data_IF_803870802707
#
_entry.id   IF_803870802707
#
_cell.length_a   1.000
_cell.length_b   1.000
_cell.length_c   1.000
_cell.angle_alpha   90.00
_cell.angle_beta   90.00
_cell.angle_gamma   90.00
#
_symmetry.space_group_name_H-M   'P 1'
#
loop_
_entity.id
_entity.type
_entity.pdbx_description
1 polymer ?
#
# COMPACT_ATOMS: atom_id res chain seq x y z
N UNK A 1 -36.90 6.94 -5.53
CA UNK A 1 -35.71 7.67 -4.99
C UNK A 1 -35.74 7.39 -3.17
N UNK A 2 -34.42 6.43 -2.98
CA UNK A 2 -34.20 6.06 -2.05
C UNK A 2 -32.77 5.87 -1.17
N UNK A 3 -31.71 6.31 -2.44
CA UNK A 3 -30.25 5.89 -1.94
C UNK A 3 -29.84 7.09 -1.05
N UNK A 4 -30.63 8.75 -1.03
CA UNK A 4 -29.86 9.75 -0.49
C UNK A 4 -30.26 9.59 1.18
N UNK A 5 -30.99 9.05 1.49
CA UNK A 5 -31.64 8.45 2.83
C UNK A 5 -30.94 7.51 3.21
N UNK A 6 -30.76 6.62 2.77
CA UNK A 6 -29.39 5.23 3.01
C UNK A 6 -28.45 5.80 3.06
N UNK A 7 -27.63 6.59 2.14
CA UNK A 7 -26.30 7.04 2.86
C UNK A 7 -26.03 8.06 3.79
N UNK A 8 -27.08 9.12 3.84
CA UNK A 8 -27.15 9.66 5.62
C UNK A 8 -27.19 9.08 6.30
N UNK A 9 -27.92 7.56 6.79
CA UNK A 9 -28.26 6.77 7.75
C UNK A 9 -26.33 6.07 8.12
N UNK A 10 -26.17 5.88 6.73
CA UNK A 10 -24.69 5.18 6.89
C UNK A 10 -23.46 6.03 7.30
N UNK A 11 -23.78 7.65 6.85
CA UNK A 11 -22.67 8.52 7.43
C UNK A 11 -22.64 8.99 9.43
N UNK A 12 -24.33 8.51 8.87
CA UNK A 12 -24.38 9.34 10.57
C UNK A 12 -24.20 8.10 11.63
N UNK A 13 -24.35 6.68 11.41
CA UNK A 13 -23.65 5.39 12.04
C UNK A 13 -22.06 5.46 12.21
N UNK A 14 -21.40 6.19 10.99
CA UNK A 14 -20.17 6.78 11.45
C UNK A 14 -19.68 7.84 11.61
N UNK A 15 -20.62 8.41 12.78
CA UNK A 15 -20.26 9.87 13.56
C UNK A 15 -19.72 10.48 12.44
N UNK A 16 -20.08 10.96 11.24
CA UNK A 16 -19.77 11.93 9.88
C UNK A 16 -20.61 12.54 9.74
N UNK A 17 -20.73 14.09 10.76
CA UNK A 17 -21.84 14.96 10.86
C UNK A 17 -21.47 15.42 9.43
N UNK A 18 -22.82 15.29 8.56
CA UNK A 18 -22.70 16.39 7.41
C UNK A 18 -23.40 17.22 7.05
N UNK A 19 -22.52 18.49 7.20
CA UNK A 19 -23.47 19.53 7.28
C UNK A 19 -23.55 20.38 5.52
N UNK A 20 -24.41 20.80 5.59
CA UNK A 20 -24.77 21.70 4.31
C UNK A 20 -25.21 22.91 4.50
N UNK A 21 -24.46 23.61 4.09
CA UNK A 21 -24.80 25.89 4.04
C UNK A 21 -25.99 26.06 3.59
N UNK A 22 -26.77 26.23 4.29
CA UNK A 22 -28.65 26.63 3.72
C UNK A 22 -28.83 28.17 3.41
N UNK A 23 -27.54 28.86 3.69
CA UNK A 23 -27.35 30.09 3.87
C UNK A 23 -26.26 30.98 3.32
N UNK A 24 -25.79 31.53 2.56
CA UNK A 24 -24.96 32.51 2.09
C UNK A 24 -23.59 32.81 3.20
N UNK A 25 -22.35 32.64 3.71
CA UNK A 25 -21.78 32.75 4.96
C UNK A 25 -21.43 34.18 4.41
N UNK A 26 -21.38 34.97 5.61
CA UNK A 26 -21.09 36.85 5.46
C UNK A 26 -19.63 36.87 5.02
N UNK A 27 -19.45 37.65 4.12
CA UNK A 27 -17.81 37.99 3.44
C UNK A 27 -17.87 36.84 2.64
N UNK A 28 -18.68 35.98 1.83
CA UNK A 28 -18.21 35.06 1.25
C UNK A 28 -18.72 35.50 -0.21
N UNK A 29 -17.83 35.29 -1.55
CA UNK A 29 -17.45 36.36 -3.27
C UNK A 29 -18.78 35.62 -3.70
N UNK A 30 -19.21 36.40 -3.87
CA UNK A 30 -20.62 35.65 -4.57
C UNK A 30 -20.41 34.26 -5.75
N UNK A 31 -21.36 33.70 -5.99
CA UNK A 31 -21.51 32.00 -6.57
C UNK A 31 -21.37 32.58 -7.78
N UNK A 32 -20.88 31.90 -8.84
CA UNK A 32 -20.73 32.11 -10.02
C UNK A 32 -21.74 31.20 -10.54
N UNK A 33 -22.90 31.62 -11.79
CA UNK A 33 -23.74 30.71 -11.64
C UNK A 33 -23.55 29.78 -12.52
N UNK A 34 -22.51 30.51 -13.83
CA UNK A 34 -22.03 29.40 -14.60
C UNK A 34 -21.31 28.36 -14.11
N UNK A 35 -21.16 28.16 -13.17
CA UNK A 35 -20.58 26.71 -12.21
C UNK A 35 -21.83 26.10 -12.38
N UNK A 36 -22.90 26.73 -11.69
CA UNK A 36 -24.28 25.75 -11.10
C UNK A 36 -25.10 25.32 -12.35
N UNK A 37 -24.59 25.77 -13.62
CA UNK A 37 -25.45 24.77 -14.80
C UNK A 37 -25.01 23.56 -14.81
N UNK A 38 -25.65 23.02 -14.58
CA UNK A 38 -25.59 21.08 -15.19
C UNK A 38 -25.64 21.56 -16.70
N UNK A 39 -24.02 20.51 -17.31
CA UNK A 39 -24.27 20.52 -18.36
C UNK A 39 -25.44 19.81 -18.91
N UNK A 40 -26.07 20.61 -20.13
CA UNK A 40 -26.85 19.65 -20.87
C UNK A 40 -26.96 18.20 -21.33
N UNK A 41 -27.70 17.14 -20.78
CA UNK A 41 -27.93 16.25 -20.71
C UNK A 41 -27.86 15.61 -21.95
N UNK A 42 -26.48 14.64 -22.83
CA UNK A 42 -25.88 14.50 -24.03
C UNK A 42 -27.18 13.49 -24.18
N UNK A 43 -27.46 14.24 -25.71
CA UNK A 43 -28.79 13.21 -26.29
C UNK A 43 -28.65 12.16 -26.66
N UNK A 44 -29.03 11.08 -26.72
CA UNK A 44 -29.08 9.78 -27.36
C UNK A 44 -27.91 9.46 -27.56
N UNK A 45 -27.24 8.45 -26.86
CA UNK A 45 -26.67 7.59 -26.65
C UNK A 45 -27.78 6.57 -26.29
N UNK A 46 -28.05 5.34 -27.00
CA UNK A 46 -29.06 4.30 -26.98
C UNK A 46 -28.50 3.91 -26.46
N UNK A 47 -29.01 2.97 -25.32
CA UNK A 47 -29.02 2.67 -24.22
C UNK A 47 -29.29 0.72 -24.60
N UNK A 48 -28.38 0.16 -24.16
CA UNK A 48 -28.62 -1.14 -24.46
C UNK A 48 -30.06 -1.72 -24.03
N UNK A 49 -30.57 -2.23 -24.75
CA UNK A 49 -32.35 -2.78 -24.60
C UNK A 49 -32.30 -3.79 -23.47
N UNK A 50 -32.83 -3.37 -21.66
CA UNK A 50 -33.11 -4.52 -21.14
C UNK A 50 -34.12 -5.33 -21.43
N UNK A 51 -33.98 -6.28 -21.31
CA UNK A 51 -35.11 -7.35 -21.61
C UNK A 51 -35.55 -7.79 -20.81
N UNK A 52 -37.00 -7.09 -20.80
CA UNK A 52 -38.32 -7.26 -20.15
C UNK A 52 -38.62 -8.74 -19.74
N UNK A 53 -38.76 -9.34 -18.96
CA UNK A 53 -39.23 -10.37 -18.31
C UNK A 53 -40.39 -10.19 -17.58
N UNK A 54 -41.69 -10.33 -18.46
CA UNK A 54 -43.10 -9.78 -18.03
C UNK A 54 -43.61 -10.57 -16.91
N UNK A 55 -44.23 -9.58 -16.42
CA UNK A 55 -44.94 -10.42 -14.98
C UNK A 55 -46.29 -11.29 -15.78
N UNK A 56 -46.15 -12.11 -14.78
CA UNK A 56 -47.71 -13.40 -15.29
C UNK A 56 -48.04 -13.58 -14.01
N UNK A 57 -48.93 -13.14 -13.04
CA UNK A 57 -49.60 -13.48 -11.65
C UNK A 57 -49.87 -14.95 -12.09
N UNK A 58 -50.18 -15.27 -10.66
CA UNK A 58 -50.70 -17.02 -10.31
C UNK A 58 -51.31 -16.49 -9.14
N UNK A 59 -52.67 -17.79 -9.19
CA UNK A 59 -53.19 -16.98 -7.78
C UNK A 59 -52.86 -18.18 -6.71
N UNK A 60 -53.82 -17.83 -5.39
CA UNK A 60 -53.50 -18.39 -4.70
C UNK A 60 -54.39 -19.62 -5.02
N UNK A 61 -54.88 -20.61 -3.75
CA UNK A 61 -55.92 -20.74 -2.78
C UNK A 61 -55.64 -21.96 -1.85
N UNK A 62 -56.27 -21.04 -1.07
CA UNK A 62 -56.36 -22.06 0.59
C UNK A 62 -55.22 -22.69 1.52
N UNK A 63 -56.76 -22.91 2.86
CA UNK A 63 -55.83 -23.28 4.01
C UNK A 63 -56.29 -24.61 4.43
N UNK A 64 -55.89 -25.33 5.64
CA UNK A 64 -56.67 -25.57 6.78
C UNK A 64 -55.78 -25.81 8.16
N UNK A 65 -56.43 -25.81 9.53
CA UNK A 65 -55.97 -25.76 10.50
C UNK A 65 -57.23 -26.87 11.40
N UNK A 66 -57.28 -26.82 12.50
CA UNK A 66 -56.26 -26.38 13.34
C UNK A 66 -55.91 -27.81 14.65
N UNK A 67 -55.76 -27.35 16.07
CA UNK A 67 -55.86 -27.80 17.60
C UNK A 67 -54.36 -28.51 17.67
N UNK A 68 -53.77 -27.95 18.99
CA UNK A 68 -54.26 -27.87 20.15
C UNK A 68 -53.62 -27.48 21.52
N UNK A 69 -54.09 -26.74 22.63
CA UNK A 69 -53.47 -25.86 23.17
C UNK A 69 -54.18 -26.64 24.65
N UNK A 70 -53.99 -26.01 25.77
CA UNK A 70 -52.90 -24.51 26.38
C UNK A 70 -52.12 -25.50 27.85
N UNK A 71 -51.89 -24.87 28.60
CA UNK A 71 -51.88 -23.16 28.94
C UNK A 71 -50.09 -23.06 30.00
N UNK A 72 -50.07 -21.73 30.16
CA UNK A 72 -49.24 -20.89 31.10
C UNK A 72 -48.25 -21.30 32.04
N UNK A 73 -47.21 -20.60 32.60
CA UNK A 73 -47.30 -18.90 32.91
C UNK A 73 -45.73 -18.68 33.23
N UNK A 74 -45.88 -17.06 32.95
CA UNK A 74 -44.66 -16.53 33.97
C UNK A 74 -42.75 -16.60 32.46
N UNK A 75 -42.33 -15.63 33.36
CA UNK A 75 -40.31 -15.53 33.32
C UNK A 75 -39.80 -15.09 34.33
N UNK A 76 -38.65 -14.67 34.76
CA UNK A 76 -37.98 -14.68 33.52
C UNK A 76 -35.89 -14.26 34.29
N UNK A 77 -35.40 -14.53 33.32
CA UNK A 77 -33.70 -13.74 33.83
C UNK A 77 -32.84 -14.89 34.15
N UNK A 78 -31.69 -14.73 33.38
CA UNK A 78 -30.24 -14.89 33.56
C UNK A 78 -29.29 -16.23 33.66
N UNK A 79 -28.20 -16.40 32.94
CA UNK A 79 -27.61 -17.72 33.26
C UNK A 79 -26.29 -18.41 34.29
N UNK A 80 -26.12 -19.17 34.33
CA UNK A 80 -24.59 -19.91 35.28
C UNK A 80 -24.57 -21.42 35.00
N UNK A 81 -23.23 -21.07 34.28
CA UNK A 81 -22.25 -21.94 34.66
C UNK A 81 -22.55 -23.55 34.74
N UNK A 82 -22.37 -24.73 34.66
CA UNK A 82 -21.63 -26.20 34.55
C UNK A 82 -20.60 -26.16 35.13
N UNK A 83 -19.90 -26.88 36.50
CA UNK A 83 -19.26 -27.19 36.79
C UNK A 83 -19.09 -29.00 36.37
N UNK A 84 -17.48 -29.61 35.87
CA UNK A 84 -16.46 -29.66 36.56
C UNK A 84 -16.82 -31.63 37.09
N UNK A 85 -15.96 -32.42 36.51
CA UNK A 85 -15.50 -33.22 37.63
C UNK A 85 -13.75 -34.06 36.94
N UNK A 86 -13.11 -34.66 36.95
CA UNK A 86 -12.83 -35.28 38.37
C UNK A 86 -11.04 -35.49 38.46
N UNK A 87 -10.63 -34.92 39.96
CA UNK A 87 -10.39 -36.18 40.61
C UNK A 87 -9.03 -37.07 40.25
N UNK A 88 -8.14 -37.34 40.94
CA UNK A 88 -8.05 -37.45 42.48
C UNK A 88 -6.62 -37.80 43.28
N UNK A 89 -6.35 -37.79 44.65
CA UNK A 89 -5.27 -38.13 45.55
C UNK A 89 -3.41 -37.98 44.79
N UNK A 90 -2.66 -37.64 46.27
CA UNK A 90 -3.16 -38.29 47.42
C UNK A 90 -1.75 -37.07 48.55
N UNK A 91 -1.61 -36.73 49.49
CA UNK A 91 -0.94 -36.82 50.49
C UNK A 91 0.47 -36.45 50.20
N UNK A 92 1.32 -36.08 51.28
CA UNK A 92 1.00 -35.57 52.95
C UNK A 92 1.96 -34.51 53.75
N UNK A 93 1.35 -33.44 54.11
CA UNK A 93 1.54 -33.27 55.25
C UNK A 93 3.04 -32.96 56.24
N UNK A 94 3.62 -31.70 56.23
CA UNK A 94 3.19 -30.61 56.72
C UNK A 94 4.43 -29.98 56.77
N UNK A 95 4.75 -28.98 57.32
CA UNK A 95 4.99 -28.05 58.41
C UNK A 95 5.65 -26.35 58.86
N UNK A 96 4.45 -25.82 59.94
CA UNK A 96 5.18 -24.34 59.84
C UNK A 96 6.49 -24.31 60.04
N UNK A 97 6.84 -23.40 60.28
CA UNK A 97 6.84 -21.71 60.17
C UNK A 97 7.73 -21.16 60.99
N UNK A 98 7.94 -19.67 60.42
CA UNK A 98 7.18 -18.68 61.05
C UNK A 98 8.36 -17.14 60.38
N UNK A 99 7.85 -16.17 60.87
CA UNK A 99 8.65 -14.81 59.91
C UNK A 99 9.14 -14.10 60.84
N UNK A 100 9.39 -12.49 60.41
CA UNK A 100 9.79 -12.06 59.57
C UNK A 100 11.56 -11.16 59.53
N UNK A 101 11.45 -9.88 58.94
CA UNK A 101 12.61 -8.52 59.19
C UNK A 101 13.65 -8.96 58.99
N UNK A 102 14.47 -7.57 59.03
CA UNK A 102 14.49 -6.41 57.99
C UNK A 102 15.61 -5.19 57.81
N UNK A 103 15.84 -5.13 57.07
CA UNK A 103 16.57 -3.60 56.50
C UNK A 103 17.75 -3.25 56.13
N UNK A 104 17.97 -2.16 56.04
CA UNK A 104 19.38 -1.44 56.05
C UNK A 104 20.58 -1.26 55.12
N UNK A 105 20.96 -0.23 54.16
CA UNK A 105 22.15 0.15 53.48
C UNK A 105 23.04 0.38 54.48
N UNK A 106 24.34 0.68 54.38
CA UNK A 106 25.01 1.90 53.79
C UNK A 106 25.81 2.34 52.66
N UNK A 107 26.32 3.44 52.38
CA UNK A 107 27.46 3.61 51.82
C UNK A 107 28.25 4.91 52.23
N UNK A 108 29.67 4.88 51.96
CA UNK A 108 30.49 6.08 52.40
C UNK A 108 31.89 5.69 51.39
N UNK A 109 32.12 7.21 50.72
CA UNK A 109 33.90 7.47 50.56
C UNK A 109 34.72 6.81 51.10
N UNK A 110 36.08 6.86 49.94
CA UNK A 110 36.68 7.91 50.23
C UNK A 110 37.95 7.55 48.97
N UNK A 111 38.83 8.63 48.88
CA UNK A 111 39.69 8.65 47.50
C UNK A 111 40.67 8.61 48.13
N UNK A 112 42.08 7.68 46.99
CA UNK A 112 43.04 8.30 46.67
C UNK A 112 44.26 7.22 45.34
N UNK A 113 44.57 8.25 44.45
CA UNK A 113 46.50 7.95 43.68
C UNK A 113 46.08 6.81 43.15
N UNK A 114 46.59 7.51 41.78
CA UNK A 114 47.04 6.58 40.69
C UNK A 114 48.72 6.70 41.10
N UNK A 115 49.64 5.53 40.48
CA UNK A 115 49.81 5.97 39.25
C UNK A 115 50.00 4.84 38.37
N UNK A 116 50.53 5.44 36.73
CA UNK A 116 51.13 4.48 35.98
C UNK A 116 52.46 4.10 36.09
N UNK A 117 53.07 2.74 35.61
CA UNK A 117 53.51 3.15 34.38
C UNK A 117 53.51 1.79 33.67
N UNK A 118 53.80 1.56 32.05
CA UNK A 118 54.85 0.40 31.50
C UNK A 118 53.47 -0.14 30.88
N UNK A 119 53.56 0.06 29.16
CA UNK A 119 53.00 -1.01 27.90
C UNK A 119 54.03 -2.04 27.69
N UNK A 120 53.52 -3.18 27.29
CA UNK A 120 54.14 -4.31 26.53
C UNK A 120 52.65 -4.16 25.20
N UNK A 121 53.14 -4.01 24.18
CA UNK A 121 53.28 -4.54 22.89
C UNK A 121 51.95 -5.64 22.50
N UNK A 122 50.67 -5.92 22.33
CA UNK A 122 50.32 -7.08 22.10
C UNK A 122 50.24 -7.03 20.12
N UNK A 123 50.88 -8.17 19.70
CA UNK A 123 50.97 -7.71 18.07
C UNK A 123 49.32 -7.98 17.38
N UNK A 124 49.45 -6.67 16.48
CA UNK A 124 48.28 -6.71 15.55
C UNK A 124 48.15 -8.24 14.76
N UNK A 125 47.52 -9.21 15.40
CA UNK A 125 46.65 -10.43 15.02
C UNK A 125 45.27 -9.99 14.13
N UNK A 126 45.35 -9.78 12.58
CA UNK A 126 44.25 -9.01 12.13
C UNK A 126 43.05 -9.59 12.09
N UNK A 127 42.27 -9.28 13.26
CA UNK A 127 40.78 -10.12 13.69
C UNK A 127 39.88 -9.74 12.43
N UNK A 128 40.00 -10.72 11.85
CA UNK A 128 38.62 -10.45 10.25
C UNK A 128 37.52 -9.86 10.93
N UNK A 129 37.14 -9.03 10.51
CA UNK A 129 35.80 -8.25 11.19
C UNK A 129 34.56 -9.02 10.86
N UNK A 130 34.08 -9.80 11.54
CA UNK A 130 32.93 -10.05 11.45
C UNK A 130 32.20 -9.51 10.48
N UNK A 131 31.37 -9.91 9.51
CA UNK A 131 30.33 -9.00 8.68
C UNK A 131 29.16 -7.94 9.16
N UNK A 132 28.98 -6.74 9.29
CA UNK A 132 28.62 -5.75 9.70
C UNK A 132 27.11 -6.55 9.51
N UNK A 133 26.06 -7.19 9.96
CA UNK A 133 24.84 -7.60 9.28
C UNK A 133 23.99 -5.97 9.42
N UNK A 134 23.64 -5.33 8.42
CA UNK A 134 23.15 -4.29 7.99
C UNK A 134 22.03 -4.89 7.94
N UNK A 135 21.07 -3.32 9.29
CA UNK A 135 19.24 -3.95 9.10
C UNK A 135 19.10 -4.20 7.93
N UNK A 136 17.80 -5.25 7.11
CA UNK A 136 17.54 -5.88 6.04
C UNK A 136 16.52 -4.17 6.07
N UNK A 137 16.29 -3.68 5.24
CA UNK A 137 15.83 -2.58 4.82
C UNK A 137 14.32 -3.07 4.29
N UNK A 138 13.62 -1.82 4.63
CA UNK A 138 11.91 -2.54 4.34
C UNK A 138 11.05 -1.44 3.49
N UNK A 139 10.99 -2.00 2.17
CA UNK A 139 9.95 -1.09 0.87
C UNK A 139 8.60 -2.18 0.87
N UNK A 140 7.85 -2.01 -0.18
CA UNK A 140 6.57 -2.38 -0.99
C UNK A 140 7.33 -1.58 -2.67
N UNK A 141 6.95 -2.53 -3.87
CA UNK A 141 7.24 -2.26 -4.72
C UNK A 141 6.03 -3.00 -5.82
N UNK A 142 5.22 -2.77 -6.41
CA UNK A 142 4.72 -2.77 -7.52
C UNK A 142 5.07 -2.91 -8.83
N UNK A 143 4.80 -3.74 -9.63
CA UNK A 143 5.74 -3.53 -11.46
C UNK A 143 4.13 -3.15 -12.02
N UNK A 144 4.24 -2.45 -12.98
CA UNK A 144 2.52 -2.02 -14.01
C UNK A 144 3.51 -2.03 -15.34
N UNK A 145 2.51 -2.31 -16.02
CA UNK A 145 3.13 -2.28 -17.73
C UNK A 145 1.98 -1.09 -17.99
N UNK A 146 2.27 -0.07 -19.35
CA UNK A 146 1.78 0.67 -19.91
C UNK A 146 2.02 0.76 -21.38
N UNK A 147 1.19 0.34 -22.52
CA UNK A 147 1.84 -0.06 -23.22
C UNK A 147 3.29 -0.43 -23.58
N UNK A 148 4.07 0.69 -23.82
CA UNK A 148 5.36 -0.03 -24.49
C UNK A 148 6.78 0.31 -23.17
N UNK A 149 6.19 1.18 -21.80
CA UNK A 149 6.48 1.14 -21.03
C UNK A 149 5.85 -0.04 -19.71
N UNK A 150 7.37 0.46 -19.06
CA UNK A 150 7.31 -0.38 -17.68
C UNK A 150 7.46 0.59 -16.38
N UNK A 151 6.78 0.28 -15.30
CA UNK A 151 6.79 1.01 -14.58
C UNK A 151 7.33 0.02 -12.69
N UNK A 152 8.03 0.46 -12.10
CA UNK A 152 8.58 0.11 -10.75
C UNK A 152 8.01 1.23 -9.81
N UNK A 153 6.59 1.06 -8.85
CA UNK A 153 6.46 1.97 -8.01
C UNK A 153 6.71 1.75 -6.42
N UNK A 154 6.63 2.40 -6.08
CA UNK A 154 6.98 2.70 -4.35
C UNK A 154 5.81 2.41 -4.03
N UNK A 155 5.15 1.35 -3.28
CA UNK A 155 3.98 1.49 -1.97
C UNK A 155 3.68 1.72 -0.60
N UNK A 156 3.90 2.92 -0.02
CA UNK A 156 4.25 3.01 1.46
C UNK A 156 3.76 2.05 2.63
N UNK A 157 2.03 1.76 2.15
CA UNK A 157 1.63 1.27 3.05
C UNK A 157 1.88 -0.39 3.17
N UNK A 158 2.59 -0.96 1.32
CA UNK A 158 2.85 -2.38 1.69
C UNK A 158 1.10 -2.98 0.87
N UNK A 159 0.37 -2.21 0.58
CA UNK A 159 -1.11 -2.68 -0.51
C UNK A 159 -0.92 -2.18 -1.81
N UNK A 160 -1.48 -3.22 -2.51
CA UNK A 160 -1.75 -3.19 -3.97
C UNK A 160 -2.85 -1.65 -4.13
N UNK A 161 -2.52 -1.03 -5.45
CA UNK A 161 -3.01 -0.07 -5.77
C UNK A 161 -4.58 -0.18 -5.83
N UNK A 162 -5.46 0.42 -5.10
CA UNK A 162 -7.09 0.53 -5.73
C UNK A 162 -7.48 1.22 -5.97
N UNK A 163 -8.78 0.95 -6.71
CA UNK A 163 -9.41 2.28 -8.20
C UNK A 163 -9.68 3.51 -7.65
N UNK A 164 -9.98 3.34 -6.55
CA UNK A 164 -9.80 4.92 -6.01
C UNK A 164 -9.17 5.55 -5.20
N UNK A 165 -7.83 4.90 -5.07
CA UNK A 165 -6.53 5.84 -4.34
C UNK A 165 -5.61 6.29 -5.01
N UNK A 166 -6.12 8.01 -4.27
CA UNK A 166 -5.31 9.12 -4.44
C UNK A 166 -3.90 9.36 -5.76
N UNK A 167 -2.73 8.12 -5.31
CA UNK A 167 -2.00 7.86 -5.71
C UNK A 167 -1.79 7.35 -6.85
N UNK A 168 -2.63 6.11 -7.02
CA UNK A 168 -3.50 5.89 -8.24
C UNK A 168 -4.01 6.20 -9.49
N UNK A 169 -4.56 7.38 -8.71
CA UNK A 169 -5.18 8.51 -9.51
C UNK A 169 -4.29 9.30 -10.48
N UNK A 170 -3.21 9.51 -9.49
CA UNK A 170 -2.39 10.72 -9.82
C UNK A 170 -1.27 9.66 -11.27
N UNK A 171 -0.83 8.70 -10.87
CA UNK A 171 -0.35 7.67 -11.60
C UNK A 171 -0.86 7.43 -13.14
N UNK A 172 -2.36 7.46 -12.76
CA UNK A 172 -2.98 7.54 -14.06
C UNK A 172 -2.70 9.02 -15.06
N UNK A 173 -3.05 9.75 -14.62
CA UNK A 173 -3.02 11.27 -14.75
C UNK A 173 -1.35 11.44 -15.57
N UNK A 174 -0.53 11.12 -14.62
CA UNK A 174 1.45 10.96 -15.33
C UNK A 174 1.14 9.84 -16.34
N UNK A 175 0.64 9.11 -16.69
CA UNK A 175 0.32 8.36 -17.72
C UNK A 175 0.03 8.50 -19.11
N UNK A 176 -1.15 9.56 -18.39
CA UNK A 176 -2.46 10.17 -20.16
C UNK A 176 -1.55 11.24 -20.55
N UNK A 177 -0.89 11.92 -19.19
CA UNK A 177 0.44 13.44 -19.66
C UNK A 177 1.90 13.27 -20.21
N UNK A 178 2.01 11.93 -20.28
CA UNK A 178 3.30 11.01 -21.23
C UNK A 178 2.77 10.73 -21.83
N UNK A 179 1.32 10.51 -22.79
CA UNK A 179 0.74 9.84 -23.73
C UNK A 179 0.78 8.33 -23.42
N UNK A 180 0.43 8.06 -22.93
CA UNK A 180 0.97 6.24 -22.60
C UNK A 180 -0.68 5.99 -22.15
N UNK A 181 -1.05 4.64 -22.03
CA UNK A 181 -2.68 4.25 -22.21
C UNK A 181 -2.80 4.43 -19.97
N UNK A 182 -3.76 4.87 -20.04
CA UNK A 182 -4.28 5.69 -18.20
C UNK A 182 -4.81 4.30 -18.05
N UNK A 183 -4.78 3.18 -17.94
CA UNK A 183 -5.36 1.76 -17.95
C UNK A 183 -4.05 1.19 -17.46
N UNK A 184 -2.85 1.51 -16.45
CA UNK A 184 -2.05 0.11 -16.51
C UNK A 184 -2.18 -1.10 -16.01
N UNK A 185 -1.63 -1.96 -17.10
CA UNK A 185 -1.69 -3.84 -16.40
C UNK A 185 -0.71 -3.75 -15.01
N UNK A 186 -1.37 -4.38 -13.95
CA UNK A 186 -0.61 -4.73 -13.09
C UNK A 186 -0.04 -5.74 -13.26
N UNK A 187 1.37 -6.46 -12.83
CA UNK A 187 2.02 -7.32 -13.00
C UNK A 187 2.45 -7.82 -11.86
N UNK A 188 1.66 -8.77 -11.70
CA UNK A 188 1.69 -9.71 -10.21
C UNK A 188 1.37 -9.13 -8.97
N UNK A 189 1.69 -9.92 -7.82
CA UNK A 189 1.61 -9.32 -6.43
C UNK A 189 3.24 -8.43 -6.26
N UNK A 190 2.36 -7.33 -5.28
CA UNK A 190 3.71 -6.47 -4.78
C UNK A 190 4.59 -7.31 -4.31
N UNK A 191 5.96 -6.85 -4.43
CA UNK A 191 7.41 -7.23 -3.86
C UNK A 191 7.09 -6.47 -2.61
N UNK A 192 7.78 -7.30 -1.58
CA UNK A 192 7.72 -6.92 -0.46
C UNK A 192 8.94 -7.29 -0.08
N UNK A 193 9.96 -6.16 0.61
CA UNK A 193 11.44 -6.65 1.24
C UNK A 193 10.85 -6.06 2.74
N UNK A 194 11.73 -7.28 3.33
CA UNK A 194 12.57 -8.73 3.61
C UNK A 194 11.26 -9.25 3.29
N UNK A 195 11.96 -10.50 2.22
CA UNK A 195 11.18 -11.65 1.69
C UNK A 195 10.81 -12.15 3.09
N UNK A 196 11.69 -12.68 3.84
CA UNK A 196 11.24 -13.49 4.99
C UNK A 196 11.81 -13.09 6.32
N UNK A 197 10.74 -12.66 6.88
CA UNK A 197 10.57 -12.09 8.90
C UNK A 197 11.36 -13.04 9.50
N UNK A 198 12.22 -13.97 8.80
CA UNK A 198 13.62 -14.28 9.65
C UNK A 198 14.10 -15.70 8.56
N UNK A 199 15.54 -15.99 9.58
CA UNK A 199 16.39 -17.19 8.18
C UNK A 199 17.47 -16.47 8.45
N UNK A 200 18.84 -17.27 7.84
CA UNK A 200 20.04 -16.84 7.81
C UNK A 200 20.35 -16.39 5.96
N UNK A 201 19.15 -16.35 5.60
CA UNK A 201 19.67 -15.84 4.27
C UNK A 201 19.74 -14.48 4.65
N UNK A 202 21.01 -14.02 3.38
CA UNK A 202 21.05 -12.16 3.33
C UNK A 202 19.97 -11.80 3.21
N UNK A 203 19.26 -10.43 3.66
CA UNK A 203 18.31 -9.91 3.06
C UNK A 203 18.83 -8.36 3.03
N UNK A 204 20.23 -8.01 3.39
CA UNK A 204 20.78 -6.46 3.16
C UNK A 204 20.70 -6.07 2.17
N UNK A 205 21.23 -4.78 1.96
CA UNK A 205 20.89 -3.75 1.05
C UNK A 205 21.38 -4.44 -0.72
N UNK A 206 22.48 -5.41 -0.69
CA UNK A 206 23.05 -5.91 -1.85
C UNK A 206 21.88 -6.56 -2.20
N UNK A 207 21.64 -7.94 -1.71
CA UNK A 207 20.43 -8.89 -2.08
C UNK A 207 19.26 -8.49 -2.25
N UNK A 208 18.79 -7.23 -2.03
CA UNK A 208 17.80 -6.54 -2.40
C UNK A 208 17.51 -6.02 -3.66
N UNK A 209 19.27 -5.17 -4.14
CA UNK A 209 19.50 -4.65 -5.47
C UNK A 209 19.36 -5.59 -6.11
N UNK A 210 20.02 -6.87 -6.16
CA UNK A 210 20.09 -8.01 -7.01
C UNK A 210 18.94 -8.31 -7.12
N UNK A 211 17.89 -8.98 -6.28
CA UNK A 211 16.81 -9.32 -6.39
C UNK A 211 15.74 -8.10 -7.50
N UNK A 212 15.67 -7.26 -6.92
CA UNK A 212 14.98 -6.08 -8.25
C UNK A 212 15.21 -5.84 -8.92
N UNK A 213 16.74 -6.15 -9.54
CA UNK A 213 16.93 -5.99 -11.10
C UNK A 213 16.91 -7.68 -11.37
N UNK A 214 17.22 -8.30 -10.80
CA UNK A 214 16.97 -9.61 -11.46
C UNK A 214 15.67 -10.21 -11.78
N UNK A 215 14.74 -9.49 -10.86
CA UNK A 215 12.92 -9.27 -11.06
C UNK A 215 12.90 -8.41 -12.55
N UNK A 216 13.11 -7.09 -12.41
CA UNK A 216 13.23 -6.41 -13.45
C UNK A 216 13.43 -6.83 -14.87
N UNK A 217 14.80 -7.82 -14.93
CA UNK A 217 15.00 -8.45 -16.04
C UNK A 217 14.46 -9.74 -16.75
N UNK A 218 13.78 -10.20 -16.02
CA UNK A 218 12.72 -11.07 -16.52
C UNK A 218 11.70 -11.14 -16.85
N UNK A 219 10.80 -9.72 -16.22
CA UNK A 219 10.07 -8.97 -16.84
C UNK A 219 9.92 -8.03 -18.13
N UNK A 220 11.48 -7.76 -18.43
CA UNK A 220 12.23 -6.88 -20.01
C UNK A 220 12.25 -8.27 -20.80
N UNK A 221 12.91 -8.95 -20.19
CA UNK A 221 12.57 -10.19 -21.67
C UNK A 221 11.64 -10.46 -21.75
N UNK A 222 10.64 -11.07 -21.02
CA UNK A 222 9.07 -11.76 -21.18
C UNK A 222 8.13 -10.65 -22.29
N UNK A 223 8.30 -9.33 -22.60
CA UNK A 223 8.11 -8.23 -23.53
C UNK A 223 8.65 -7.10 -23.83
N UNK A 224 8.91 -6.43 -24.72
CA UNK A 224 9.86 -5.57 -25.32
C UNK A 224 9.29 -4.11 -24.40
N UNK A 225 10.26 -3.35 -23.76
CA UNK A 225 10.01 -2.42 -23.22
C UNK A 225 11.12 -1.05 -23.95
N UNK A 226 10.22 0.07 -23.75
CA UNK A 226 11.59 1.13 -24.59
C UNK A 226 11.76 2.24 -23.43
N UNK A 227 11.13 2.31 -22.27
CA UNK A 227 11.20 3.00 -21.48
C UNK A 227 10.90 2.23 -19.86
N UNK A 228 11.73 1.87 -19.16
CA UNK A 228 11.58 1.82 -17.30
C UNK A 228 11.60 3.16 -16.56
N UNK A 229 10.30 3.53 -15.92
CA UNK A 229 10.36 4.19 -14.97
C UNK A 229 10.50 3.49 -13.17
N UNK A 230 11.18 4.54 -12.75
CA UNK A 230 11.40 4.21 -11.05
C UNK A 230 10.73 5.15 -10.20
N UNK A 231 9.84 5.01 -10.01
CA UNK A 231 8.45 5.78 -8.89
C UNK A 231 9.01 5.59 -7.12
N UNK A 232 10.04 6.52 -6.87
CA UNK A 232 9.87 6.90 -5.43
C UNK A 232 11.34 6.26 -4.85
N UNK A 233 11.77 5.97 -4.25
CA UNK A 233 13.07 5.94 -3.37
C UNK A 233 13.83 4.65 -3.48
N UNK A 234 13.04 3.57 -2.68
CA UNK A 234 13.19 2.37 -2.95
C UNK A 234 13.24 1.65 -4.43
N UNK A 235 12.88 2.24 -5.29
CA UNK A 235 12.76 1.82 -7.01
C UNK A 235 13.96 2.50 -7.27
N UNK A 236 14.31 3.41 -7.00
CA UNK A 236 15.31 4.06 -8.03
C UNK A 236 16.83 3.20 -7.19
N UNK A 237 16.73 3.19 -5.59
CA UNK A 237 17.94 2.99 -5.14
C UNK A 237 17.98 1.19 -4.92
N UNK A 238 16.87 0.32 -5.57
CA UNK A 238 17.00 -0.78 -5.18
C UNK A 238 17.41 -1.36 -6.84
N UNK A 239 17.06 -0.70 -8.51
CA UNK A 239 17.03 -1.07 -9.37
C UNK A 239 17.88 -0.30 -10.25
N UNK A 240 18.85 0.87 -9.80
CA UNK A 240 19.65 1.66 -10.02
C UNK A 240 20.87 2.21 -9.52
N UNK A 241 20.98 1.43 -8.33
CA UNK A 241 22.07 2.32 -7.13
C UNK A 241 21.63 3.98 -7.04
N UNK A 242 21.10 4.80 -7.62
CA UNK A 242 21.00 6.11 -7.58
C UNK A 242 20.02 6.69 -6.41
N UNK A 243 19.96 7.72 -5.90
CA UNK A 243 19.74 8.61 -4.79
C UNK A 243 18.79 9.59 -5.28
N UNK A 244 18.24 9.98 -3.79
CA UNK A 244 17.21 11.28 -4.08
C UNK A 244 17.30 12.60 -5.03
N UNK A 245 18.84 12.49 -5.54
CA UNK A 245 19.26 13.84 -6.26
C UNK A 245 18.73 13.73 -7.45
N UNK A 246 18.88 12.25 -8.29
CA UNK A 246 18.32 11.50 -9.30
C UNK A 246 17.65 11.81 -9.56
N UNK A 247 16.16 12.23 -8.93
CA UNK A 247 14.70 12.83 -8.99
C UNK A 247 15.09 13.42 -10.59
N UNK A 248 13.78 13.49 -11.30
CA UNK A 248 13.55 13.81 -12.72
C UNK A 248 14.57 13.61 -13.30
N UNK A 249 15.38 12.68 -14.00
CA UNK A 249 16.80 12.27 -14.37
C UNK A 249 16.51 11.03 -15.28
N UNK A 250 17.45 10.82 -16.18
CA UNK A 250 17.69 9.45 -16.50
C UNK A 250 18.31 8.66 -16.26
N UNK A 251 18.67 7.60 -15.77
CA UNK A 251 19.70 7.07 -14.63
C UNK A 251 19.94 5.15 -15.20
N UNK A 252 21.29 5.40 -15.42
CA UNK A 252 21.73 3.70 -15.80
C UNK A 252 21.02 2.83 -15.34
N UNK A 253 20.65 1.66 -15.27
CA UNK A 253 20.85 0.26 -14.57
C UNK A 253 20.97 -0.51 -15.30
N UNK A 254 22.13 -1.33 -14.69
CA UNK A 254 22.77 -2.42 -15.34
C UNK A 254 21.93 -3.13 -15.83
N UNK A 255 22.22 -4.26 -16.88
CA UNK A 255 21.76 -5.05 -17.68
C UNK A 255 20.32 -4.69 -18.16
N UNK A 256 19.74 -3.37 -17.81
CA UNK A 256 18.58 -2.75 -18.06
C UNK A 256 18.24 -1.41 -18.50
N UNK A 257 19.96 -1.04 -18.81
CA UNK A 257 19.88 -0.08 -20.21
C UNK A 257 20.04 1.70 -19.23
N UNK A 258 18.41 2.41 -19.68
CA UNK A 258 18.44 3.23 -18.90
C UNK A 258 17.31 3.40 -18.70
N UNK A 259 16.99 3.90 -16.90
CA UNK A 259 15.44 4.15 -16.98
C UNK A 259 15.28 5.58 -16.34
N UNK A 260 13.78 6.49 -15.82
CA UNK A 260 13.42 7.51 -15.61
C UNK A 260 13.64 7.47 -14.25
N UNK A 261 13.73 8.44 -13.61
CA UNK A 261 13.69 8.50 -11.61
C UNK A 261 12.79 9.58 -11.46
N UNK A 262 11.57 9.13 -10.69
CA UNK A 262 10.71 10.13 -10.34
C UNK A 262 10.49 9.97 -8.66
N UNK A 263 10.08 10.93 -8.39
CA UNK A 263 9.67 10.94 -6.62
C UNK A 263 8.57 10.36 -6.79
N UNK A 264 8.22 9.36 -5.31
CA UNK A 264 7.35 8.84 -5.42
C UNK A 264 5.98 9.34 -5.23
N UNK A 265 4.90 8.59 -5.11
CA UNK A 265 3.55 9.59 -5.88
C UNK A 265 2.81 10.26 -4.71
N UNK A 266 3.21 9.76 -3.06
CA UNK A 266 2.89 10.58 -1.85
C UNK A 266 3.51 11.90 -1.75
N UNK A 267 5.32 12.15 -2.05
CA UNK A 267 6.06 12.99 -2.31
C UNK A 267 5.38 13.69 -3.36
N UNK A 268 5.17 13.42 -4.18
CA UNK A 268 4.36 14.28 -5.41
C UNK A 268 3.04 15.01 -5.24
N UNK A 269 1.88 14.00 -4.23
CA UNK A 269 1.04 15.03 -3.62
C UNK A 269 1.14 15.68 -2.75
N UNK A 270 2.25 15.64 -1.64
CA UNK A 270 2.86 16.54 -0.53
C UNK A 270 3.23 17.94 -1.16
N UNK A 271 4.33 17.57 -2.24
CA UNK A 271 4.91 18.53 -2.48
C UNK A 271 4.22 19.08 -4.21
N UNK A 272 3.13 19.67 -3.91
CA UNK A 272 2.58 19.77 -5.68
C UNK A 272 3.74 20.59 -6.68
N UNK A 273 4.77 20.74 -6.40
CA UNK A 273 5.14 21.87 -6.75
C UNK A 273 6.45 21.52 -7.65
N UNK A 274 6.95 19.86 -7.38
CA UNK A 274 8.12 18.95 -7.79
C UNK A 274 6.98 18.51 -9.33
N UNK A 275 5.75 18.96 -9.22
CA UNK A 275 4.89 18.18 -10.55
C UNK A 275 5.27 19.03 -11.81
N UNK A 276 5.57 20.64 -11.76
CA UNK A 276 6.55 21.33 -12.62
C UNK A 276 7.75 20.89 -12.79
N UNK A 277 8.51 20.96 -12.34
CA UNK A 277 10.26 20.06 -12.64
C UNK A 277 9.77 18.79 -13.43
N UNK A 278 8.79 17.67 -12.80
CA UNK A 278 8.16 16.17 -13.33
C UNK A 278 8.02 16.55 -14.63
N UNK A 279 7.18 17.61 -14.71
CA UNK A 279 6.32 17.82 -16.02
C UNK A 279 7.45 18.28 -17.14
N UNK A 280 8.25 19.16 -16.64
CA UNK A 280 9.51 19.56 -17.35
C UNK A 280 10.56 18.86 -18.03
N UNK A 281 10.89 17.65 -17.28
CA UNK A 281 11.39 16.15 -17.46
C UNK A 281 10.84 15.53 -18.61
N UNK A 282 8.96 14.97 -18.03
CA UNK A 282 8.58 14.43 -19.01
C UNK A 282 8.54 14.62 -20.30
N UNK A 283 8.73 15.71 -20.19
CA UNK A 283 8.62 16.43 -22.36
C UNK A 283 9.51 15.85 -23.02
N UNK A 284 10.91 16.07 -21.92
CA UNK A 284 12.37 15.73 -22.60
C UNK A 284 12.20 13.97 -23.49
N UNK A 285 12.18 13.18 -22.04
CA UNK A 285 12.54 11.91 -22.21
C UNK A 285 10.98 11.06 -22.92
N UNK A 286 10.03 11.57 -23.02
CA UNK A 286 8.95 11.02 -23.57
C UNK A 286 8.93 10.78 -25.12
N UNK A 287 9.42 11.33 -25.79
CA UNK A 287 9.89 10.96 -27.05
C UNK A 287 10.38 9.58 -27.74
N UNK A 288 10.95 9.08 -26.34
CA UNK A 288 11.44 7.41 -26.55
C UNK A 288 10.46 6.30 -26.92
N UNK A 289 9.32 6.47 -25.72
CA UNK A 289 8.47 5.58 -25.79
C UNK A 289 7.51 5.95 -26.96
N UNK A 290 6.98 7.47 -27.12
CA UNK A 290 6.35 7.60 -27.98
C UNK A 290 6.40 7.52 -29.68
N UNK A 291 8.26 7.63 -29.77
CA UNK A 291 8.47 7.04 -31.21
C UNK A 291 8.89 5.49 -31.25
N UNK A 292 8.46 4.63 -30.55
CA UNK A 292 8.62 2.99 -30.52
C UNK A 292 7.02 2.56 -30.81
N UNK A 293 6.37 3.14 -30.02
CA UNK A 293 5.12 3.36 -29.49
C UNK A 293 3.85 3.37 -31.36
N UNK A 294 4.88 4.04 -32.28
CA UNK A 294 4.42 4.26 -33.88
C UNK A 294 5.03 2.75 -34.31
N UNK A 295 6.23 1.85 -34.30
CA UNK A 295 5.95 1.28 -34.83
C UNK A 295 5.79 0.07 -34.91
N UNK A 296 4.46 0.26 -34.26
CA UNK A 296 3.76 -1.12 -33.85
C UNK A 296 3.59 -1.51 -34.75
N UNK A 297 3.16 -3.04 -34.74
CA UNK A 297 3.62 -4.16 -36.12
C UNK A 297 2.37 -4.33 -37.62
N UNK A 298 1.66 -3.18 -37.62
CA UNK A 298 0.63 -2.76 -38.65
C UNK A 298 1.64 -2.48 -40.14
N UNK A 299 3.14 -2.76 -39.90
CA UNK A 299 3.70 -1.61 -41.60
C UNK A 299 4.16 -2.62 -42.26
N UNK A 300 3.79 -4.67 -42.17
CA UNK A 300 4.03 -5.52 -42.69
C UNK A 300 2.91 -5.79 -43.30
N UNK A 301 2.21 -4.81 -44.22
CA UNK A 301 0.82 -5.37 -44.91
C UNK A 301 1.23 -4.41 -46.36
N UNK A 302 2.01 -4.43 -47.19
CA UNK A 302 1.84 -4.43 -48.74
C UNK A 302 1.21 -5.52 -49.65
N UNK A 303 -0.12 -4.95 -49.95
CA UNK A 303 -0.48 -5.62 -51.21
C UNK A 303 0.10 -5.58 -52.02
N UNK A 304 0.04 -7.24 -52.77
CA UNK A 304 0.94 -6.95 -54.19
C UNK A 304 0.28 -6.78 -55.54
#
# INVERSE_FOLDING_TARGET
MIEESRRRAYLDAMQVTTWLPRVALPFAAPSRPALLALPPAAADHPAPAARAVGERGVAAPNRPAPANSPPAEAAPVEPRSLAAQSTAAHADETRSGTAPAAAARPALDALRSAPKPVEVPVEDTPQAAAPVRVAPPRFALQLLRAGACLLLVELPTGEGFQSRDPAYLLLKDLLRAAGLPDSPQLLGEPVRWPLLAGGNLDQGPGAARDFVQGFLAARMEEAPCACLWLVGLPAIRYASEADADAYDREVPVDGLGVAWALPGLETLMDEPARKASLWHAMRRVRRRWLMESVAGPDADKDPA
#
